data_IF_014786548985
#
_entry.id   IF_014786548985
#
_cell.length_a   1.000
_cell.length_b   1.000
_cell.length_c   1.000
_cell.angle_alpha   90.00
_cell.angle_beta   90.00
_cell.angle_gamma   90.00
#
_symmetry.space_group_name_H-M   'P 1'
#
loop_
_entity.id
_entity.type
_entity.pdbx_description
1 polymer ?
#
# COMPACT_ATOMS: atom_id res chain seq x y z
N UNK A 1 -42.99 53.85 53.82
CA UNK A 1 -43.07 53.36 52.70
C UNK A 1 -41.92 53.09 51.34
N UNK A 2 -40.45 53.43 52.10
CA UNK A 2 -39.20 52.91 51.59
C UNK A 2 -38.68 51.62 51.92
N UNK A 3 -38.88 50.87 53.28
CA UNK A 3 -38.26 49.74 54.13
C UNK A 3 -39.53 48.56 52.64
N UNK A 4 -40.46 48.54 52.78
CA UNK A 4 -41.28 47.38 51.74
C UNK A 4 -40.03 47.02 50.39
N UNK A 5 -40.03 48.80 49.71
CA UNK A 5 -39.21 47.90 48.29
C UNK A 5 -37.65 47.45 48.77
N UNK A 6 -37.10 47.73 49.95
CA UNK A 6 -36.13 47.09 50.12
C UNK A 6 -36.56 45.32 50.67
N UNK A 7 -37.15 45.02 51.02
CA UNK A 7 -37.73 43.63 51.36
C UNK A 7 -37.97 42.55 50.17
N UNK A 8 -38.64 43.45 49.45
CA UNK A 8 -39.28 43.04 48.02
C UNK A 8 -38.23 42.60 46.92
N UNK A 9 -36.62 43.94 47.04
CA UNK A 9 -35.34 43.70 46.27
C UNK A 9 -34.65 42.74 46.63
N UNK A 10 -34.32 42.51 48.12
CA UNK A 10 -33.63 41.14 48.77
C UNK A 10 -34.30 40.00 48.54
N UNK A 11 -35.73 40.22 48.52
CA UNK A 11 -36.50 38.75 48.22
C UNK A 11 -36.24 38.49 46.67
N UNK A 12 -35.99 39.74 45.84
CA UNK A 12 -36.01 39.10 44.15
C UNK A 12 -34.63 38.52 44.43
N UNK A 13 -33.34 38.54 44.93
CA UNK A 13 -31.79 38.49 44.71
C UNK A 13 -31.70 37.41 45.19
N UNK A 14 -32.78 36.69 46.40
CA UNK A 14 -32.42 35.38 46.92
C UNK A 14 -33.21 34.34 46.03
N UNK A 15 -33.99 34.48 45.53
CA UNK A 15 -35.09 34.07 44.21
C UNK A 15 -34.18 33.60 43.11
N UNK A 16 -32.92 34.25 42.74
CA UNK A 16 -32.44 34.32 41.62
C UNK A 16 -31.12 33.49 41.46
N UNK A 17 -30.59 33.23 42.67
CA UNK A 17 -29.02 32.67 43.43
C UNK A 17 -29.65 30.80 43.73
N UNK A 18 -30.92 30.41 42.97
CA UNK A 18 -31.34 29.02 43.38
C UNK A 18 -31.06 28.06 42.18
N UNK A 19 -30.75 28.87 40.68
CA UNK A 19 -30.14 27.78 39.94
C UNK A 19 -28.98 28.06 38.92
N UNK A 20 -27.98 27.45 40.12
CA UNK A 20 -26.28 27.08 39.56
C UNK A 20 -26.45 25.56 39.58
N UNK A 21 -26.88 25.29 38.84
CA UNK A 21 -26.84 23.77 37.97
C UNK A 21 -25.12 23.20 37.96
N UNK A 22 -24.93 22.79 39.14
CA UNK A 22 -23.34 22.15 38.92
C UNK A 22 -23.04 21.56 37.72
N UNK A 23 -22.41 21.21 36.74
CA UNK A 23 -22.31 20.78 35.75
C UNK A 23 -22.17 19.02 36.28
N UNK A 24 -22.31 18.24 35.86
CA UNK A 24 -21.92 16.93 36.24
C UNK A 24 -20.41 16.99 36.14
N UNK A 25 -19.69 17.12 36.73
CA UNK A 25 -17.88 16.63 36.54
C UNK A 25 -17.62 15.06 36.05
N UNK A 26 -17.82 14.70 34.85
CA UNK A 26 -17.33 13.53 34.23
C UNK A 26 -16.13 13.35 34.95
N UNK A 27 -16.33 12.17 36.01
CA UNK A 27 -14.92 12.17 36.30
C UNK A 27 -14.55 11.13 35.40
N UNK A 28 -12.94 11.12 35.70
CA UNK A 28 -11.67 10.22 34.98
C UNK A 28 -12.36 8.90 34.77
N UNK A 29 -12.61 8.31 35.81
CA UNK A 29 -12.96 6.95 35.83
C UNK A 29 -13.96 6.43 34.97
N UNK A 30 -15.07 7.55 34.70
CA UNK A 30 -16.07 7.11 34.33
C UNK A 30 -15.98 7.54 32.72
N UNK A 31 -15.24 8.43 32.27
CA UNK A 31 -14.92 7.92 30.60
C UNK A 31 -13.78 7.09 30.65
N UNK A 32 -12.63 6.55 31.67
CA UNK A 32 -11.79 5.43 31.39
C UNK A 32 -12.90 4.60 30.61
N UNK A 33 -14.21 3.89 31.97
CA UNK A 33 -15.05 2.96 31.86
C UNK A 33 -15.62 3.01 30.52
N UNK A 34 -15.71 4.03 30.44
CA UNK A 34 -16.96 4.61 28.85
C UNK A 34 -15.96 4.05 27.74
N UNK A 35 -14.61 4.54 27.62
CA UNK A 35 -13.89 4.17 26.37
C UNK A 35 -13.40 2.48 26.36
N UNK A 36 -12.95 1.84 27.38
CA UNK A 36 -12.83 0.18 27.77
C UNK A 36 -14.07 -0.37 26.68
N UNK A 37 -15.43 0.53 27.34
CA UNK A 37 -16.63 0.01 26.60
C UNK A 37 -16.78 0.00 25.79
N UNK A 38 -16.70 0.93 24.61
CA UNK A 38 -16.54 1.51 23.51
C UNK A 38 -15.45 0.17 22.85
N UNK A 39 -14.45 0.30 23.19
CA UNK A 39 -13.13 -0.52 22.76
C UNK A 39 -13.67 -2.54 22.87
N UNK A 40 -14.18 -2.82 23.77
CA UNK A 40 -15.00 -3.94 23.84
C UNK A 40 -16.16 -4.27 23.18
N UNK A 41 -17.34 -3.34 22.85
CA UNK A 41 -18.68 -3.40 22.05
C UNK A 41 -18.20 -3.44 20.60
N UNK A 42 -17.66 -2.05 20.70
CA UNK A 42 -17.01 -2.44 19.08
C UNK A 42 -15.48 -1.94 18.27
N UNK A 43 -14.81 -3.46 18.33
CA UNK A 43 -13.26 -3.90 18.01
C UNK A 43 -13.22 -3.41 16.70
N UNK A 44 -12.49 -2.28 16.23
CA UNK A 44 -12.26 -2.32 15.12
C UNK A 44 -11.18 -3.72 14.66
N UNK A 45 -11.37 -3.65 13.07
CA UNK A 45 -10.77 -5.26 12.32
C UNK A 45 -9.20 -4.75 11.67
N UNK A 46 -8.37 -5.07 11.61
CA UNK A 46 -6.97 -4.95 10.93
C UNK A 46 -7.10 -6.10 9.67
N UNK A 47 -6.44 -5.68 8.70
CA UNK A 47 -5.83 -6.64 7.90
C UNK A 47 -4.57 -6.44 7.29
N UNK A 48 -3.32 -7.91 7.72
CA UNK A 48 -2.36 -7.72 6.68
C UNK A 48 -2.07 -8.41 5.91
N UNK A 49 -1.72 -8.24 4.76
CA UNK A 49 -1.08 -8.98 3.56
C UNK A 49 0.49 -9.60 3.28
N UNK A 50 0.48 -10.29 3.37
CA UNK A 50 1.91 -10.89 3.51
C UNK A 50 2.04 -11.39 1.56
N UNK A 51 2.83 -11.08 1.51
CA UNK A 51 2.95 -11.00 -0.27
C UNK A 51 4.80 -12.12 -0.49
N UNK A 52 4.10 -12.85 -1.60
CA UNK A 52 5.56 -13.78 -1.82
C UNK A 52 6.88 -12.98 -2.47
N UNK A 53 6.53 -11.77 -2.77
CA UNK A 53 7.21 -10.77 -3.73
C UNK A 53 7.37 -9.53 -3.54
N UNK A 54 8.31 -8.39 -3.16
CA UNK A 54 8.24 -7.19 -3.17
C UNK A 54 7.89 -6.18 -4.61
N UNK A 55 8.27 -7.06 -5.57
CA UNK A 55 7.87 -6.50 -6.98
C UNK A 55 7.21 -7.76 -7.65
N UNK A 56 6.77 -7.15 -8.88
CA UNK A 56 6.19 -7.93 -10.23
C UNK A 56 6.99 -7.57 -11.26
N UNK A 57 6.43 -8.83 -12.37
CA UNK A 57 6.95 -8.51 -13.66
C UNK A 57 4.98 -8.92 -14.44
N UNK A 58 4.90 -8.04 -15.39
CA UNK A 58 3.80 -8.78 -16.34
C UNK A 58 3.97 -10.01 -16.36
N UNK A 59 3.01 -10.84 -16.87
CA UNK A 59 2.93 -12.24 -16.70
C UNK A 59 3.64 -12.97 -15.20
N UNK A 60 3.71 -12.55 -14.10
CA UNK A 60 3.75 -13.04 -12.96
C UNK A 60 2.42 -13.14 -12.15
N UNK A 61 2.38 -13.92 -10.99
CA UNK A 61 0.89 -14.29 -10.08
C UNK A 61 1.72 -13.62 -8.76
N UNK A 62 1.00 -12.46 -8.32
CA UNK A 62 0.62 -11.96 -7.16
C UNK A 62 0.58 -13.06 -6.24
N UNK A 63 0.59 -13.62 -5.09
CA UNK A 63 0.26 -14.51 -4.32
C UNK A 63 0.41 -13.89 -3.21
N UNK A 64 -0.36 -13.99 -2.16
CA UNK A 64 -0.66 -13.51 -0.42
C UNK A 64 -1.43 -14.30 0.29
N UNK A 65 -1.14 -13.98 0.98
CA UNK A 65 -1.94 -14.46 2.94
C UNK A 65 -2.69 -13.23 3.58
N UNK A 66 -3.12 -13.58 3.44
CA UNK A 66 -4.32 -12.10 4.94
C UNK A 66 -4.48 -12.90 6.06
N UNK A 67 -4.23 -12.05 6.74
CA UNK A 67 -4.28 -11.97 8.51
C UNK A 67 -4.79 -10.94 8.60
N UNK A 68 -6.41 -11.24 9.65
CA UNK A 68 -7.40 -11.08 10.27
C UNK A 68 -7.57 -10.73 11.56
N UNK A 69 -7.12 -9.46 12.47
CA UNK A 69 -6.59 -9.25 14.00
C UNK A 69 -8.00 -8.07 14.30
N UNK A 70 -8.12 -8.08 15.66
CA UNK A 70 -8.72 -6.86 16.65
C UNK A 70 -7.81 -6.03 16.48
N UNK A 71 -8.35 -4.59 17.00
CA UNK A 71 -7.14 -3.59 17.09
C UNK A 71 -6.10 -3.51 18.54
N UNK A 72 -6.23 -4.71 18.94
CA UNK A 72 -5.60 -4.90 20.02
C UNK A 72 -4.52 -6.48 19.27
N UNK A 73 -4.21 -6.38 17.96
CA UNK A 73 -3.49 -7.82 17.42
C UNK A 73 -3.68 -8.98 17.94
N UNK A 74 -5.37 -9.26 18.19
CA UNK A 74 -5.83 -10.48 18.94
C UNK A 74 -6.12 -10.66 17.45
N UNK A 75 -6.53 -12.60 17.15
CA UNK A 75 -7.12 -12.55 15.79
C UNK A 75 -8.81 -12.79 16.10
N UNK A 76 -9.16 -11.95 14.62
CA UNK A 76 -10.34 -11.76 14.50
C UNK A 76 -11.51 -12.46 14.02
N UNK A 77 -12.41 -12.90 14.86
CA UNK A 77 -13.70 -13.89 14.07
C UNK A 77 -15.08 -12.80 13.43
N UNK A 78 -14.71 -11.67 13.46
CA UNK A 78 -16.43 -10.73 13.05
C UNK A 78 -16.13 -11.15 12.00
N UNK A 79 -15.65 -10.45 10.90
CA UNK A 79 -15.53 -10.87 9.60
C UNK A 79 -15.26 -12.46 8.97
N UNK A 80 -16.35 -12.53 7.72
CA UNK A 80 -15.99 -13.78 7.09
C UNK A 80 -15.42 -13.87 5.73
N UNK A 81 -15.70 -12.61 5.30
CA UNK A 81 -15.41 -12.17 4.16
C UNK A 81 -14.18 -10.95 3.88
N UNK A 82 -12.87 -11.32 3.71
CA UNK A 82 -11.93 -10.16 2.78
C UNK A 82 -12.12 -9.66 1.88
N UNK A 83 -11.98 -8.71 1.37
CA UNK A 83 -12.26 -7.49 0.33
C UNK A 83 -10.70 -7.32 -0.35
N UNK A 84 -10.24 -7.34 -1.27
CA UNK A 84 -9.09 -7.45 -1.58
C UNK A 84 -8.96 -6.75 -3.26
N UNK A 85 -8.80 -5.26 -3.23
CA UNK A 85 -8.75 -4.33 -4.65
C UNK A 85 -7.13 -4.20 -4.97
N UNK A 86 -6.90 -4.48 -6.12
CA UNK A 86 -5.89 -3.77 -6.92
C UNK A 86 -6.44 -2.53 -7.94
N UNK A 87 -6.00 -1.23 -7.92
CA UNK A 87 -6.21 0.01 -8.71
C UNK A 87 -4.85 0.03 -9.25
N UNK A 88 -4.85 0.78 -10.36
CA UNK A 88 -4.41 1.17 -11.07
C UNK A 88 -3.50 2.87 -10.41
N UNK A 89 -2.22 3.30 -11.07
CA UNK A 89 -1.80 4.48 -10.69
C UNK A 89 -2.62 5.52 -10.51
N UNK A 90 -3.65 5.73 -11.70
CA UNK A 90 -5.10 6.61 -12.23
C UNK A 90 -5.97 6.27 -11.04
N UNK A 91 -6.00 5.75 -10.02
CA UNK A 91 -6.94 5.62 -8.94
C UNK A 91 -8.49 4.48 -9.90
N UNK A 92 -7.85 3.87 -11.37
CA UNK A 92 -8.92 2.83 -11.65
C UNK A 92 -8.36 2.00 -10.95
N UNK A 93 -9.82 1.43 -10.51
CA UNK A 93 -9.97 0.16 -9.77
C UNK A 93 -10.07 -0.77 -10.93
N UNK A 94 -9.32 -1.74 -11.06
CA UNK A 94 -8.55 -3.00 -11.95
C UNK A 94 -9.21 -4.59 -11.69
N UNK A 95 -9.14 -4.72 -10.77
CA UNK A 95 -9.65 -6.26 -10.22
C UNK A 95 -10.13 -5.86 -8.80
N UNK A 96 -11.34 -6.40 -8.21
CA UNK A 96 -11.75 -6.52 -6.75
C UNK A 96 -12.01 -7.54 -7.01
N UNK A 97 -11.92 -8.64 -5.59
CA UNK A 97 -11.78 -9.87 -5.25
C UNK A 97 -12.20 -10.24 -4.00
N UNK A 98 -13.16 -11.43 -3.44
CA UNK A 98 -13.90 -11.39 -2.13
C UNK A 98 -13.18 -13.06 -1.76
N UNK A 99 -12.38 -13.01 -1.08
CA UNK A 99 -11.94 -14.09 0.03
C UNK A 99 -12.48 -14.58 1.12
N UNK A 100 -13.24 -16.40 1.24
CA UNK A 100 -13.11 -16.67 2.79
C UNK A 100 -12.15 -16.36 3.57
N UNK A 101 -12.55 -15.84 4.61
CA UNK A 101 -11.58 -16.01 6.05
C UNK A 101 -12.04 -17.19 6.61
N UNK A 102 -11.05 -17.77 6.72
CA UNK A 102 -10.95 -19.27 7.67
C UNK A 102 -9.70 -19.16 8.68
N UNK A 103 -10.31 -19.51 9.53
CA UNK A 103 -9.09 -19.23 11.14
C UNK A 103 -8.24 -17.95 11.07
N UNK A 104 -8.87 -17.09 10.88
CA UNK A 104 -8.42 -15.35 11.07
C UNK A 104 -7.79 -15.48 9.61
N UNK A 105 -7.57 -16.04 8.83
CA UNK A 105 -7.03 -15.90 7.72
C UNK A 105 -7.75 -15.78 6.00
N UNK A 106 -6.87 -15.76 5.21
CA UNK A 106 -7.48 -16.04 3.55
C UNK A 106 -6.31 -15.99 2.75
N UNK A 107 -6.26 -16.91 1.74
CA UNK A 107 -5.33 -16.74 0.20
C UNK A 107 -5.94 -15.84 -0.40
N UNK A 108 -4.99 -15.39 -1.64
CA UNK A 108 -5.45 -15.12 -2.46
C UNK A 108 -4.35 -15.18 -3.65
N UNK A 109 -4.68 -15.10 -4.92
CA UNK A 109 -3.79 -14.67 -6.20
C UNK A 109 -4.39 -13.74 -7.19
N UNK A 110 -3.56 -13.20 -7.82
CA UNK A 110 -3.49 -12.40 -9.00
C UNK A 110 -2.71 -12.24 -10.30
N UNK A 111 -3.28 -13.18 -11.00
CA UNK A 111 -2.54 -13.19 -12.16
C UNK A 111 -2.44 -12.32 -13.13
N UNK A 112 -0.96 -11.42 -13.74
CA UNK A 112 -0.52 -10.13 -14.04
C UNK A 112 -0.48 -10.33 -15.65
N UNK A 113 -1.86 -10.99 -16.21
CA UNK A 113 -2.29 -10.93 -17.64
C UNK A 113 -1.74 -10.03 -18.53
N UNK A 114 -0.95 -10.37 -19.03
CA UNK A 114 0.24 -9.33 -20.35
C UNK A 114 -0.85 -8.48 -21.30
N UNK A 115 -2.09 -8.85 -21.54
CA UNK A 115 -3.04 -8.23 -22.15
C UNK A 115 -4.01 -7.46 -21.43
N UNK A 116 -4.44 -7.34 -20.10
CA UNK A 116 -4.99 -6.70 -19.01
C UNK A 116 -4.05 -5.69 -18.08
N UNK A 117 -2.85 -6.24 -17.94
CA UNK A 117 -1.76 -5.12 -16.66
C UNK A 117 -1.02 -4.84 -17.62
N UNK A 118 -0.41 -3.73 -17.44
CA UNK A 118 0.48 -2.84 -17.91
C UNK A 118 1.43 -2.48 -16.69
N UNK A 119 3.10 -2.51 -17.51
CA UNK A 119 4.16 -1.59 -16.22
C UNK A 119 3.59 -0.79 -15.61
N UNK A 120 3.79 -0.32 -14.40
CA UNK A 120 3.55 0.87 -13.44
C UNK A 120 3.32 0.49 -11.97
N UNK A 121 2.44 1.53 -11.46
CA UNK A 121 2.78 1.19 -9.76
C UNK A 121 1.44 0.73 -9.51
N UNK A 122 0.96 -0.04 -8.89
CA UNK A 122 -0.52 -0.64 -8.35
C UNK A 122 -0.45 -0.70 -7.02
N UNK A 123 -1.87 -0.20 -6.31
CA UNK A 123 -2.14 -0.20 -4.96
C UNK A 123 -2.93 -1.66 -4.35
N UNK A 124 -2.70 -1.99 -3.92
CA UNK A 124 -3.36 -3.12 -3.24
C UNK A 124 -4.16 -2.72 -2.18
N UNK A 125 -5.39 -2.33 -1.92
CA UNK A 125 -6.14 -2.56 -0.81
C UNK A 125 -7.03 -3.82 -0.21
N UNK A 126 -7.00 -3.66 1.22
CA UNK A 126 -7.77 -4.80 1.33
C UNK A 126 -8.46 -4.19 2.93
N UNK A 127 -9.41 -4.86 2.71
CA UNK A 127 -10.59 -4.76 4.00
C UNK A 127 -11.68 -5.41 4.62
N UNK A 128 -12.22 -5.64 5.14
CA UNK A 128 -13.43 -6.38 5.47
C UNK A 128 -14.48 -5.40 5.65
N UNK A 129 -15.46 -6.10 5.42
CA UNK A 129 -17.30 -4.83 5.43
C UNK A 129 -17.33 -4.32 6.88
N UNK A 130 -16.84 -5.10 7.93
CA UNK A 130 -16.86 -4.51 9.50
C UNK A 130 -16.16 -3.03 9.44
N UNK A 131 -15.33 -3.14 8.63
CA UNK A 131 -14.12 -2.31 8.82
C UNK A 131 -14.60 -0.85 8.27
N UNK A 132 -15.65 -0.79 7.21
CA UNK A 132 -16.27 0.27 6.60
C UNK A 132 -16.96 0.84 7.62
N UNK A 133 -17.05 0.98 8.86
CA UNK A 133 -17.48 1.52 10.13
C UNK A 133 -16.87 2.38 10.62
N UNK A 134 -15.79 2.22 9.80
CA UNK A 134 -14.53 2.55 10.69
C UNK A 134 -14.21 4.02 9.43
N UNK A 135 -12.55 4.57 9.42
CA UNK A 135 -11.64 5.00 8.67
C UNK A 135 -10.94 4.84 7.68
N UNK A 136 -11.34 4.99 6.52
CA UNK A 136 -10.57 4.00 5.28
C UNK A 136 -9.24 4.10 5.55
N UNK A 137 -8.42 4.96 6.55
CA UNK A 137 -6.40 4.84 6.49
C UNK A 137 -7.13 3.48 7.51
N UNK A 138 -7.88 3.30 7.55
CA UNK A 138 -7.45 1.69 8.75
C UNK A 138 -7.28 0.52 7.34
N UNK A 139 -8.04 1.14 6.91
CA UNK A 139 -7.76 -0.32 5.66
C UNK A 139 -6.41 -0.76 5.36
N UNK A 140 -5.83 -1.62 5.01
CA UNK A 140 -4.53 -2.09 4.61
C UNK A 140 -4.54 -1.45 3.11
N UNK A 141 -3.51 -0.77 2.80
CA UNK A 141 -2.84 -0.41 1.56
C UNK A 141 -1.19 -0.85 1.34
N UNK A 142 -1.04 -1.31 0.34
CA UNK A 142 0.33 -1.29 0.02
C UNK A 142 0.37 -1.06 -1.58
N UNK A 143 1.68 -0.48 -2.14
CA UNK A 143 1.97 0.23 -3.61
C UNK A 143 3.05 -1.13 -4.24
N UNK A 144 2.80 -1.95 -5.11
CA UNK A 144 2.99 -2.63 -5.57
C UNK A 144 3.62 -2.43 -6.75
N UNK A 145 5.06 -2.75 -6.97
CA UNK A 145 5.94 -2.29 -8.13
C UNK A 145 5.40 -3.20 -9.35
N UNK A 146 5.12 -2.88 -10.60
CA UNK A 146 4.75 -3.99 -11.69
C UNK A 146 5.68 -3.83 -12.83
N UNK A 147 6.92 -4.76 -13.22
CA UNK A 147 7.53 -4.52 -14.35
C UNK A 147 6.99 -4.85 -15.83
N UNK A 148 7.64 -4.40 -17.02
CA UNK A 148 7.67 -5.16 -18.24
C UNK A 148 7.75 -6.34 -18.04
N UNK A 149 7.48 -7.53 -18.16
CA UNK A 149 8.07 -8.93 -18.72
C UNK A 149 9.33 -8.73 -19.07
N UNK A 150 10.75 -9.00 -18.64
CA UNK A 150 11.59 -9.33 -19.58
C UNK A 150 11.75 -9.71 -20.00
N UNK A 151 11.39 -9.36 -21.48
CA UNK A 151 11.03 -9.67 -22.86
C UNK A 151 12.98 -10.43 -23.03
N UNK A 152 13.53 -11.38 -22.95
CA UNK A 152 14.62 -11.54 -23.60
C UNK A 152 14.66 -11.93 -25.06
N UNK A 153 13.82 -11.62 -25.72
CA UNK A 153 14.03 -11.59 -26.73
C UNK A 153 15.23 -11.40 -27.98
N UNK A 154 16.04 -10.37 -26.93
CA UNK A 154 17.63 -10.22 -27.64
C UNK A 154 18.41 -10.94 -26.46
N UNK A 155 19.35 -11.73 -26.71
CA UNK A 155 20.72 -11.95 -25.63
C UNK A 155 21.81 -11.25 -26.03
N UNK A 156 22.26 -10.45 -25.61
CA UNK A 156 23.59 -9.59 -26.10
C UNK A 156 24.46 -9.97 -25.21
N UNK A 157 25.79 -10.77 -26.08
CA UNK A 157 27.29 -11.21 -26.12
C UNK A 157 28.17 -10.84 -25.80
N UNK A 158 28.78 -10.08 -25.27
CA UNK A 158 29.87 -8.50 -25.34
C UNK A 158 31.30 -10.02 -25.44
N UNK A 159 32.16 -9.66 -26.05
CA UNK A 159 33.65 -10.21 -25.69
C UNK A 159 34.73 -8.92 -26.22
N UNK A 160 35.73 -8.62 -25.40
CA UNK A 160 36.85 -7.45 -25.26
C UNK A 160 38.13 -8.60 -25.54
N UNK A 161 38.61 -8.00 -26.46
CA UNK A 161 40.17 -8.63 -26.65
C UNK A 161 40.62 -7.42 -26.71
N UNK A 162 41.76 -7.37 -25.89
CA UNK A 162 42.97 -6.57 -25.35
C UNK A 162 44.01 -6.87 -26.32
N UNK A 163 44.82 -6.00 -27.08
CA UNK A 163 46.04 -5.97 -27.58
C UNK A 163 46.73 -4.93 -26.88
N UNK A 164 48.04 -5.47 -26.14
CA UNK A 164 48.84 -4.64 -25.93
C UNK A 164 49.95 -4.31 -26.56
N UNK A 165 49.82 -3.55 -27.67
CA UNK A 165 51.20 -3.39 -28.95
C UNK A 165 51.60 -2.02 -28.58
N UNK A 166 52.86 -1.79 -27.93
CA UNK A 166 53.84 -0.72 -27.94
C UNK A 166 52.61 0.17 -26.66
N UNK A 167 52.88 1.88 -26.94
CA UNK A 167 52.34 2.45 -26.18
C UNK A 167 50.90 2.96 -26.25
N UNK A 168 50.06 2.31 -26.60
CA UNK A 168 48.61 2.77 -26.78
C UNK A 168 48.23 1.45 -26.84
N UNK A 169 47.34 0.82 -25.72
CA UNK A 169 46.67 -0.57 -25.58
C UNK A 169 45.47 -0.08 -26.82
N UNK A 170 44.72 -0.91 -27.85
CA UNK A 170 43.22 -1.29 -28.30
C UNK A 170 42.82 -2.00 -27.76
N UNK A 171 41.89 -2.08 -26.98
CA UNK A 171 40.48 -2.80 -27.39
C UNK A 171 39.33 -2.78 -28.52
N UNK A 172 39.58 -4.26 -28.84
CA UNK A 172 38.61 -4.87 -30.01
C UNK A 172 37.60 -5.30 -28.92
N UNK A 173 36.15 -4.40 -29.28
CA UNK A 173 34.60 -4.63 -29.08
C UNK A 173 33.83 -5.59 -29.79
N UNK A 174 33.78 -6.51 -29.79
CA UNK A 174 32.63 -8.01 -29.85
C UNK A 174 31.01 -7.70 -29.70
N UNK A 175 29.88 -7.30 -30.60
CA UNK A 175 28.77 -7.27 -29.84
C UNK A 175 27.63 -7.52 -30.16
N UNK A 176 27.16 -9.66 -30.10
CA UNK A 176 26.16 -10.13 -30.87
C UNK A 176 25.34 -10.02 -30.00
N UNK A 177 24.12 -9.74 -30.83
CA UNK A 177 22.97 -10.06 -30.90
C UNK A 177 22.14 -11.21 -31.32
N UNK A 178 21.64 -12.08 -29.84
CA UNK A 178 21.08 -13.38 -30.42
C UNK A 178 19.51 -13.32 -30.21
N UNK A 179 18.95 -14.04 -30.38
CA UNK A 179 17.39 -14.71 -29.82
C UNK A 179 17.39 -15.61 -28.90
N UNK A 180 16.45 -15.90 -28.48
CA UNK A 180 16.25 -17.09 -27.81
C UNK A 180 16.86 -18.50 -28.20
N UNK A 181 17.05 -18.43 -29.37
CA UNK A 181 17.09 -19.85 -30.27
C UNK A 181 18.42 -19.73 -30.60
N UNK A 182 19.59 -19.05 -30.03
CA UNK A 182 20.87 -18.53 -30.49
C UNK A 182 20.84 -17.88 -32.08
N UNK A 183 20.20 -17.29 -32.36
CA UNK A 183 20.00 -16.61 -33.98
C UNK A 183 19.95 -15.44 -34.05
N UNK A 184 21.65 -15.00 -34.79
CA UNK A 184 21.98 -13.65 -34.66
C UNK A 184 20.84 -12.83 -35.31
N UNK A 185 21.01 -10.99 -35.04
CA UNK A 185 20.13 -10.27 -35.43
C UNK A 185 20.70 -9.65 -36.40
N UNK A 186 20.90 -9.97 -37.91
CA UNK A 186 21.09 -9.54 -38.90
C UNK A 186 20.52 -8.35 -39.30
N UNK A 187 21.35 -7.41 -39.60
CA UNK A 187 20.92 -6.12 -40.46
C UNK A 187 19.69 -5.04 -39.66
N UNK A 188 20.28 -5.03 -38.56
CA UNK A 188 19.43 -4.16 -37.19
C UNK A 188 20.43 -2.88 -37.10
N UNK A 189 19.67 -1.74 -37.13
CA UNK A 189 20.35 -0.44 -36.53
C UNK A 189 20.95 -0.31 -35.42
N UNK A 190 22.15 -0.38 -34.64
CA UNK A 190 21.99 -0.25 -33.13
C UNK A 190 23.03 1.28 -32.49
N UNK A 191 22.22 1.75 -31.77
CA UNK A 191 23.03 2.80 -30.82
C UNK A 191 24.02 2.57 -30.35
N UNK A 192 25.05 3.08 -29.72
CA UNK A 192 25.67 2.93 -28.72
C UNK A 192 26.57 3.64 -28.23
N UNK A 193 26.74 3.54 -26.77
CA UNK A 193 27.37 5.12 -26.53
C UNK A 193 28.61 4.52 -25.46
N UNK A 194 30.01 4.71 -25.44
CA UNK A 194 30.78 4.24 -24.53
C UNK A 194 31.24 4.94 -23.10
N UNK A 195 30.48 4.50 -22.32
CA UNK A 195 30.77 5.49 -21.20
C UNK A 195 32.30 5.31 -19.87
N UNK A 196 32.88 5.89 -19.51
CA UNK A 196 33.50 6.15 -18.48
C UNK A 196 33.78 7.40 -17.67
N UNK A 197 33.66 6.66 -15.99
CA UNK A 197 33.55 7.77 -15.09
C UNK A 197 32.36 8.82 -15.56
N UNK A 198 31.56 8.18 -15.75
CA UNK A 198 29.63 9.46 -16.09
C UNK A 198 30.03 9.87 -17.29
N UNK A 199 31.71 10.07 -18.22
CA UNK A 199 31.63 11.00 -18.81
C UNK A 199 31.31 9.70 -20.71
N UNK A 200 30.44 10.45 -21.45
CA UNK A 200 30.69 9.59 -22.89
C UNK A 200 31.82 9.79 -23.54
N UNK A 201 32.63 8.73 -23.82
CA UNK A 201 33.83 9.20 -24.68
C UNK A 201 33.42 8.67 -26.22
N UNK A 202 32.82 8.08 -26.35
CA UNK A 202 32.25 7.42 -27.68
C UNK A 202 30.97 6.96 -27.97
N UNK A 203 30.42 6.98 -29.29
CA UNK A 203 29.67 7.18 -29.39
C UNK A 203 29.21 6.44 -30.84
N UNK A 204 28.03 5.63 -31.59
CA UNK A 204 27.56 5.23 -33.02
C UNK A 204 26.12 4.87 -32.91
#
# INVERSE_FOLDING_TARGET
>A
MKISRFIFLAFFLVFKSGFIFAQDTISLNNLIDKSQKIVENYPYEKVYLHFDKPYYAVGDTIWFKAYIATGQDQPSDLSKVLYVDLIAENDTLVRSMKLPIVNTSAYGSITLEPLTYKSGNYRIRAYTYWMLNFSENLFFSKNIPIGDAINRKIITNISLNGEINGKSPTINTSILYQDQDGKAFANKKVSWRLISKFETIARG
#
